data_IF_724401517775
#
_entry.id   IF_724401517775
#
_cell.length_a   1.000
_cell.length_b   1.000
_cell.length_c   1.000
_cell.angle_alpha   90.00
_cell.angle_beta   90.00
_cell.angle_gamma   90.00
#
_symmetry.space_group_name_H-M   'P 1'
#
loop_
_entity.id
_entity.type
_entity.pdbx_description
1 polymer ?
#
# COMPACT_ATOMS: atom_id res chain seq x y z
N UNK A 1 11.21 -32.35 9.53
CA UNK A 1 10.66 -32.27 8.00
C UNK A 1 10.59 -30.77 7.90
N UNK A 2 11.38 -30.57 6.66
CA UNK A 2 11.40 -28.89 6.57
C UNK A 2 10.37 -28.43 5.97
N UNK A 3 9.74 -27.47 6.14
CA UNK A 3 8.68 -26.64 5.46
C UNK A 3 9.48 -25.20 5.37
N UNK A 4 8.80 -24.44 4.32
CA UNK A 4 9.76 -23.29 3.75
C UNK A 4 8.75 -22.23 4.01
N UNK A 5 8.58 -21.44 4.58
CA UNK A 5 7.76 -19.99 5.03
C UNK A 5 7.99 -19.02 4.18
N UNK A 6 7.19 -18.55 3.26
CA UNK A 6 8.55 -17.94 2.20
C UNK A 6 7.26 -16.32 2.08
N UNK A 7 7.67 -15.26 2.22
CA UNK A 7 7.17 -14.23 1.71
C UNK A 7 7.29 -14.11 0.78
N UNK A 8 6.26 -13.15 -0.32
CA UNK A 8 6.90 -13.19 -1.17
C UNK A 8 6.54 -11.58 -1.83
N UNK A 9 7.33 -11.06 -2.58
CA UNK A 9 6.86 -9.11 -2.96
C UNK A 9 7.25 -9.98 -4.52
N UNK A 10 6.52 -9.74 -4.68
CA UNK A 10 6.30 -9.53 -6.91
C UNK A 10 6.23 -7.92 -7.12
N UNK A 11 6.20 -7.01 -6.09
CA UNK A 11 6.16 -5.89 -6.63
C UNK A 11 7.61 -5.10 -6.58
N UNK A 12 8.67 -6.27 -6.05
CA UNK A 12 9.89 -5.59 -5.74
C UNK A 12 10.39 -4.81 -4.78
N UNK A 13 9.19 -4.02 -3.56
CA UNK A 13 9.56 -2.78 -3.12
C UNK A 13 10.46 -3.41 -2.35
N UNK A 14 10.41 -4.39 -1.24
CA UNK A 14 11.43 -4.93 -0.24
C UNK A 14 13.23 -5.21 -0.56
N UNK A 15 13.00 -5.47 -2.10
CA UNK A 15 14.45 -5.35 -2.32
C UNK A 15 14.72 -4.16 -2.92
N UNK A 16 13.91 -3.02 -3.26
CA UNK A 16 14.55 -1.64 -3.59
C UNK A 16 14.52 -1.22 -2.43
N UNK A 17 13.49 -1.38 -1.24
CA UNK A 17 13.70 -0.15 0.04
C UNK A 17 15.02 -0.85 0.76
N UNK A 18 15.42 -2.29 0.90
CA UNK A 18 16.29 -2.35 1.75
C UNK A 18 17.97 -2.86 0.95
N UNK A 19 18.04 -2.89 -0.46
CA UNK A 19 19.12 -2.71 -1.67
C UNK A 19 20.01 -4.18 -0.99
N UNK A 20 19.03 -5.03 -0.53
CA UNK A 20 19.29 -6.41 0.26
C UNK A 20 19.11 -7.33 -1.13
N UNK A 21 20.66 -8.46 -1.26
CA UNK A 21 20.09 -9.30 -2.55
C UNK A 21 19.34 -10.47 -2.10
N UNK A 22 18.19 -10.51 -3.18
CA UNK A 22 17.21 -11.80 -2.95
C UNK A 22 18.03 -13.34 -3.64
N UNK A 23 17.52 -13.95 -3.17
CA UNK A 23 16.23 -14.30 -1.97
C UNK A 23 17.01 -14.37 -0.36
N UNK A 24 16.36 -13.50 0.99
CA UNK A 24 17.19 -13.68 1.68
C UNK A 24 16.35 -15.16 2.80
N UNK A 25 17.71 -15.77 3.41
CA UNK A 25 16.71 -17.06 4.31
C UNK A 25 17.61 -17.31 5.41
N UNK A 26 16.86 -17.49 6.40
CA UNK A 26 17.11 -17.87 7.51
C UNK A 26 16.57 -17.05 8.70
N UNK A 27 16.10 -17.11 9.79
CA UNK A 27 15.74 -16.72 11.12
C UNK A 27 16.37 -14.69 10.95
N UNK A 28 17.64 -14.74 11.28
CA UNK A 28 18.12 -14.07 11.73
C UNK A 28 18.57 -12.83 10.68
N UNK A 29 18.38 -13.20 9.32
CA UNK A 29 18.74 -12.54 7.85
C UNK A 29 17.76 -11.84 7.92
N UNK A 30 16.28 -12.76 7.91
CA UNK A 30 14.71 -12.11 7.91
C UNK A 30 14.53 -10.61 8.71
N UNK A 31 14.86 -11.19 10.26
CA UNK A 31 14.84 -10.24 11.22
C UNK A 31 15.24 -9.22 10.94
N UNK A 32 16.86 -9.25 10.68
CA UNK A 32 17.58 -7.81 9.75
C UNK A 32 16.62 -7.55 8.88
N UNK A 33 16.35 -7.83 8.08
CA UNK A 33 15.83 -7.05 6.37
C UNK A 33 14.53 -6.72 7.19
N UNK A 34 13.74 -7.19 7.83
CA UNK A 34 12.16 -6.52 8.59
C UNK A 34 12.87 -5.16 9.37
N UNK A 35 13.87 -4.97 9.83
CA UNK A 35 14.53 -3.92 10.66
C UNK A 35 14.91 -2.94 9.63
N UNK A 36 15.59 -3.41 8.43
CA UNK A 36 15.81 -2.37 7.35
C UNK A 36 15.15 -1.76 6.54
N UNK A 37 13.91 -2.67 6.52
CA UNK A 37 12.18 -2.47 5.55
C UNK A 37 11.81 -1.49 6.55
N UNK A 38 11.34 -1.66 7.99
CA UNK A 38 11.00 -0.91 8.44
C UNK A 38 11.28 0.35 8.82
N UNK A 39 12.28 0.70 8.87
CA UNK A 39 13.07 1.92 9.26
C UNK A 39 13.10 2.64 7.92
N UNK A 40 12.86 2.09 6.58
CA UNK A 40 12.42 2.98 5.40
C UNK A 40 11.27 3.31 5.33
N UNK A 41 10.05 2.67 5.58
CA UNK A 41 8.48 2.86 5.35
C UNK A 41 8.31 2.04 7.05
N UNK A 42 7.76 2.60 8.15
CA UNK A 42 7.08 1.54 9.06
C UNK A 42 5.65 1.30 8.57
N UNK A 43 4.84 1.83 7.69
CA UNK A 43 3.47 2.26 7.68
C UNK A 43 3.78 1.33 6.32
N UNK A 44 4.29 0.31 5.52
CA UNK A 44 4.20 -0.31 4.51
C UNK A 44 3.36 -1.88 4.86
N UNK A 45 2.54 -2.25 4.17
CA UNK A 45 2.24 -3.58 4.69
C UNK A 45 3.14 -4.62 4.06
N UNK A 46 4.26 -4.44 3.49
CA UNK A 46 5.56 -5.49 3.62
C UNK A 46 6.34 -5.85 4.82
N UNK A 47 6.43 -4.52 5.54
CA UNK A 47 7.03 -5.13 6.49
C UNK A 47 5.82 -6.00 7.77
N UNK A 48 4.65 -6.02 8.04
CA UNK A 48 4.05 -6.84 8.31
C UNK A 48 3.72 -8.12 7.70
N UNK A 49 4.01 -7.83 6.53
CA UNK A 49 4.63 -9.52 5.64
C UNK A 49 5.53 -10.42 6.21
N UNK A 50 6.92 -9.42 6.13
CA UNK A 50 7.86 -10.18 6.74
C UNK A 50 7.86 -10.30 8.37
N UNK A 51 7.21 -9.74 9.12
CA UNK A 51 6.72 -10.03 10.60
C UNK A 51 5.90 -11.35 10.93
N UNK A 52 4.97 -11.22 10.31
CA UNK A 52 3.51 -12.36 10.11
C UNK A 52 4.42 -13.86 9.44
N UNK A 53 5.63 -13.89 8.71
CA UNK A 53 6.48 -14.76 7.68
C UNK A 53 7.71 -15.29 9.36
N UNK A 54 7.89 -14.52 10.01
CA UNK A 54 8.88 -14.63 11.19
C UNK A 54 7.86 -15.35 11.92
N UNK A 55 6.41 -15.02 12.41
CA UNK A 55 5.65 -15.28 13.69
C UNK A 55 5.20 -16.86 12.80
N UNK A 56 4.72 -17.13 11.52
CA UNK A 56 4.72 -18.49 11.26
C UNK A 56 6.04 -19.55 11.63
N UNK A 57 7.06 -19.40 10.98
CA UNK A 57 8.27 -19.91 11.18
C UNK A 57 8.23 -20.23 12.59
N UNK A 58 8.12 -19.28 13.79
CA UNK A 58 8.47 -19.43 15.37
C UNK A 58 7.26 -20.41 15.65
N UNK A 59 6.34 -19.94 15.19
CA UNK A 59 5.16 -21.06 15.29
C UNK A 59 4.94 -22.83 15.23
N UNK A 60 5.35 -22.88 14.24
CA UNK A 60 6.19 -24.16 13.47
C UNK A 60 6.98 -24.81 14.14
N UNK A 61 8.10 -23.88 15.00
CA UNK A 61 9.13 -24.77 15.68
C UNK A 61 8.75 -24.61 17.19
N UNK A 62 7.56 -24.40 17.58
CA UNK A 62 7.44 -24.25 18.91
C UNK A 62 6.30 -25.63 19.08
N UNK A 63 5.82 -26.36 17.70
CA UNK A 63 4.82 -27.45 17.20
C UNK A 63 6.79 -28.37 17.30
N UNK A 64 7.43 -28.24 17.18
CA UNK A 64 8.64 -28.99 17.01
C UNK A 64 8.71 -29.86 15.19
N UNK A 65 8.23 -28.40 14.74
CA UNK A 65 8.77 -28.78 13.12
C UNK A 65 9.68 -27.95 12.66
N UNK A 66 10.23 -28.40 11.90
CA UNK A 66 11.56 -28.14 10.99
C UNK A 66 11.03 -26.85 9.86
N UNK A 67 11.32 -25.60 10.27
CA UNK A 67 11.14 -24.54 9.57
C UNK A 67 12.07 -24.04 9.10
N UNK A 68 12.49 -23.37 7.80
CA UNK A 68 12.93 -22.39 7.43
C UNK A 68 12.46 -21.02 6.73
N UNK A 69 12.50 -19.99 7.08
CA UNK A 69 11.66 -18.27 6.79
C UNK A 69 12.51 -17.94 5.67
N UNK A 70 11.71 -17.80 4.52
CA UNK A 70 12.72 -17.11 3.43
C UNK A 70 11.88 -15.74 2.80
N UNK A 71 12.35 -14.89 2.13
CA UNK A 71 12.09 -13.85 1.09
C UNK A 71 12.50 -13.71 0.27
N UNK A 72 11.12 -14.09 -1.09
CA UNK A 72 11.92 -14.00 -2.55
C UNK A 72 11.13 -12.42 -2.70
N UNK A 73 11.99 -11.35 -3.56
CA UNK A 73 11.28 -10.72 -3.84
C UNK A 73 11.65 -10.47 -5.44
N UNK A 74 11.05 -9.73 -6.28
CA UNK A 74 11.02 -9.56 -7.39
C UNK A 74 12.30 -8.28 -8.44
N UNK A 75 13.43 -8.66 -9.14
CA UNK A 75 14.34 -7.99 -9.67
C UNK A 75 13.90 -7.31 -11.09
N UNK A 76 13.06 -7.30 -11.81
CA UNK A 76 12.30 -6.92 -12.59
C UNK A 76 11.08 -6.05 -12.66
N UNK A 77 11.11 -4.98 -13.37
CA UNK A 77 10.03 -4.42 -13.49
C UNK A 77 8.79 -4.72 -14.40
N UNK A 78 9.19 -5.87 -15.38
CA UNK A 78 8.45 -6.34 -16.12
C UNK A 78 7.71 -7.62 -15.65
N UNK A 79 6.55 -7.97 -16.34
CA UNK A 79 5.73 -9.14 -15.38
C UNK A 79 6.37 -10.50 -15.61
N UNK A 80 6.30 -10.73 -16.82
CA UNK A 80 7.77 -11.77 -17.52
C UNK A 80 8.88 -11.76 -16.44
N UNK A 81 10.17 -10.55 -16.08
CA UNK A 81 11.06 -10.93 -15.46
C UNK A 81 11.36 -11.22 -14.17
N UNK A 82 9.96 -10.68 -13.56
CA UNK A 82 9.37 -10.48 -12.37
C UNK A 82 9.24 -12.07 -11.51
N UNK A 83 8.26 -12.24 -12.43
CA UNK A 83 8.05 -13.72 -11.98
C UNK A 83 8.93 -15.10 -12.40
N UNK A 84 10.37 -14.89 -13.59
CA UNK A 84 11.40 -15.72 -13.58
C UNK A 84 12.73 -15.31 -12.70
N UNK A 85 12.52 -14.07 -11.79
CA UNK A 85 13.52 -13.49 -11.01
C UNK A 85 13.17 -14.70 -9.63
N UNK A 86 11.92 -14.17 -9.61
CA UNK A 86 11.41 -15.18 -8.08
C UNK A 86 11.07 -16.72 -8.89
N UNK A 87 11.18 -17.06 -9.71
CA UNK A 87 11.37 -18.42 -9.84
C UNK A 87 12.90 -18.63 -9.84
N UNK A 88 13.65 -18.08 -10.30
CA UNK A 88 15.07 -18.17 -10.15
C UNK A 88 15.65 -18.51 -8.58
N UNK A 89 14.97 -17.21 -7.46
CA UNK A 89 14.87 -17.58 -6.11
C UNK A 89 14.84 -18.61 -5.79
N UNK A 90 13.47 -19.64 -5.85
CA UNK A 90 12.63 -20.14 -5.53
C UNK A 90 13.76 -21.83 -5.79
N UNK A 91 14.03 -21.63 -7.04
CA UNK A 91 15.20 -23.05 -7.19
C UNK A 91 16.14 -22.84 -6.60
N UNK A 92 16.97 -21.72 -5.83
CA UNK A 92 18.09 -21.56 -5.18
C UNK A 92 17.39 -22.19 -3.53
N UNK A 93 16.36 -21.67 -3.22
CA UNK A 93 16.14 -22.42 -1.80
C UNK A 93 15.26 -23.33 -1.82
N UNK A 94 15.13 -24.32 -3.12
CA UNK A 94 14.81 -25.82 -3.01
C UNK A 94 16.13 -26.17 -2.99
N UNK A 95 17.19 -26.10 -3.75
CA UNK A 95 18.26 -27.15 -3.68
C UNK A 95 18.62 -26.45 -2.40
N UNK A 96 19.06 -25.89 -1.83
CA UNK A 96 19.50 -25.13 -0.32
C UNK A 96 19.34 -25.92 0.59
N UNK A 97 17.82 -26.40 0.76
CA UNK A 97 16.90 -26.68 1.99
C UNK A 97 16.29 -27.85 1.76
N UNK A 98 15.72 -28.33 -0.02
CA UNK A 98 15.26 -29.08 0.03
C UNK A 98 14.01 -29.61 0.74
N UNK A 99 13.12 -28.87 1.06
CA UNK A 99 11.42 -28.23 1.90
C UNK A 99 10.66 -29.17 0.60
N UNK A 100 9.91 -29.54 1.94
CA UNK A 100 8.60 -30.88 1.38
C UNK A 100 7.44 -30.17 1.21
N UNK A 101 7.22 -28.95 1.68
CA UNK A 101 6.24 -27.93 1.74
C UNK A 101 6.29 -26.70 1.81
N UNK A 102 5.55 -25.72 1.55
CA UNK A 102 5.90 -24.30 1.93
C UNK A 102 4.15 -23.93 2.33
N UNK A 103 4.35 -22.75 3.35
CA UNK A 103 3.35 -21.66 3.14
C UNK A 103 3.73 -20.09 2.73
N UNK A 104 2.87 -20.19 1.89
CA UNK A 104 3.49 -18.78 0.99
C UNK A 104 2.81 -17.62 2.07
N UNK A 105 3.17 -16.37 2.39
CA UNK A 105 2.96 -15.50 2.84
C UNK A 105 2.42 -14.35 2.00
N UNK A 106 1.54 -13.76 1.71
CA UNK A 106 1.36 -12.54 0.51
C UNK A 106 0.15 -11.37 1.63
N UNK A 107 1.10 -10.41 1.68
CA UNK A 107 0.14 -8.59 1.64
C UNK A 107 -0.70 -8.10 0.70
N UNK A 108 -0.67 -8.42 -0.55
CA UNK A 108 -1.45 -7.89 -1.56
C UNK A 108 -2.05 -9.54 -2.62
N UNK A 109 -3.12 -8.57 -3.55
CA UNK A 109 -3.68 -9.77 -4.47
C UNK A 109 -2.60 -9.89 -5.74
N UNK A 110 -1.77 -8.67 -5.77
CA UNK A 110 -0.49 -8.89 -6.96
C UNK A 110 0.70 -9.87 -6.22
N UNK A 111 1.28 -10.25 -5.02
CA UNK A 111 1.62 -10.93 -5.14
C UNK A 111 1.43 -12.58 -5.01
N UNK A 112 -0.20 -12.35 -4.69
CA UNK A 112 -0.55 -13.61 -4.89
C UNK A 112 -0.71 -14.34 -6.41
N UNK A 113 -0.68 -13.63 -7.33
CA UNK A 113 -0.21 -14.25 -8.71
C UNK A 113 0.59 -14.84 -8.85
N UNK A 114 1.45 -15.04 -8.15
CA UNK A 114 2.65 -15.59 -7.94
C UNK A 114 2.73 -17.36 -7.59
N UNK A 115 1.43 -17.67 -7.28
CA UNK A 115 0.97 -18.58 -6.54
C UNK A 115 1.31 -19.98 -7.61
N UNK A 116 1.11 -19.85 -8.47
CA UNK A 116 1.43 -21.00 -9.63
C UNK A 116 2.64 -21.15 -9.77
N UNK A 117 3.72 -19.93 -9.40
CA UNK A 117 5.26 -20.71 -10.31
C UNK A 117 5.72 -21.08 -8.87
N UNK A 118 5.26 -20.82 -7.64
CA UNK A 118 6.02 -21.44 -6.32
C UNK A 118 5.19 -23.13 -6.23
N UNK A 119 3.95 -23.07 -6.62
CA UNK A 119 2.84 -24.62 -6.66
C UNK A 119 4.25 -25.38 -7.76
N UNK A 120 4.43 -24.94 -8.34
CA UNK A 120 5.27 -25.43 -9.91
C UNK A 120 6.87 -26.02 -9.21
N UNK A 121 7.19 -25.66 -7.88
CA UNK A 121 8.51 -26.14 -7.08
C UNK A 121 8.52 -26.80 -6.35
N UNK A 122 7.54 -25.78 -5.37
CA UNK A 122 7.09 -26.71 -3.78
C UNK A 122 6.22 -26.70 -3.71
N UNK A 123 5.30 -28.09 -3.02
CA UNK A 123 3.98 -27.82 -2.41
C UNK A 123 3.50 -27.16 -1.72
N UNK A 124 2.09 -26.46 -1.83
CA UNK A 124 2.03 -25.17 -0.87
C UNK A 124 1.17 -25.81 0.14
N UNK A 125 1.16 -25.95 1.51
CA UNK A 125 -0.04 -26.28 2.28
C UNK A 125 -0.96 -25.28 3.06
N UNK A 126 -0.41 -24.11 2.89
CA UNK A 126 -1.20 -22.79 3.09
C UNK A 126 -0.78 -21.60 2.24
N UNK A 127 -1.82 -20.56 2.26
CA UNK A 127 -1.28 -19.72 1.60
C UNK A 127 -1.70 -18.42 3.09
N UNK A 128 -1.18 -18.41 3.77
CA UNK A 128 -1.15 -16.61 4.71
C UNK A 128 -1.07 -15.45 4.29
N UNK A 129 -3.04 -14.31 4.28
CA UNK A 129 -2.61 -13.58 3.81
C UNK A 129 -2.64 -11.95 4.69
N UNK A 130 -1.55 -11.50 4.36
CA UNK A 130 -1.98 -10.33 5.50
C UNK A 130 -2.13 -8.52 5.21
N UNK A 131 -3.45 -8.83 6.16
CA UNK A 131 -4.04 -7.42 5.83
C UNK A 131 -3.67 -6.16 7.04
N UNK A 132 -3.52 -5.10 7.19
CA UNK A 132 -3.23 -4.08 8.01
C UNK A 132 -3.98 -3.13 8.23
N UNK A 133 -4.49 -3.30 9.53
CA UNK A 133 -5.69 -2.42 9.61
C UNK A 133 -5.30 -1.00 10.10
N UNK A 134 -5.31 0.00 9.12
CA UNK A 134 -5.21 1.14 9.92
C UNK A 134 -6.63 1.64 10.76
N UNK A 135 -6.11 1.79 11.63
CA UNK A 135 -7.16 3.07 12.81
C UNK A 135 -7.15 4.08 12.32
N UNK A 136 -8.21 4.73 11.05
CA UNK A 136 -8.10 6.35 11.46
C UNK A 136 -8.88 6.82 12.63
N UNK A 137 -8.07 7.31 13.35
CA UNK A 137 -8.71 8.14 14.54
C UNK A 137 -9.99 9.52 13.66
N UNK A 138 -11.25 9.78 14.39
CA UNK A 138 -11.81 10.48 14.40
C UNK A 138 -10.96 12.29 14.58
N UNK A 139 -10.30 11.94 15.60
CA UNK A 139 -9.15 12.72 16.09
C UNK A 139 -8.71 13.85 14.55
N UNK A 140 -7.90 12.90 14.33
CA UNK A 140 -7.48 13.04 12.85
C UNK A 140 -7.83 14.09 11.74
N UNK A 141 -9.40 13.94 11.76
CA UNK A 141 -9.72 13.99 10.76
C UNK A 141 -10.56 15.79 11.39
N UNK A 142 -10.41 15.46 12.98
CA UNK A 142 -10.74 17.13 13.36
C UNK A 142 -9.60 17.88 13.16
N UNK A 143 -8.46 17.35 13.13
CA UNK A 143 -7.38 18.68 13.43
C UNK A 143 -7.53 18.73 11.62
N UNK A 144 -7.56 17.95 10.80
CA UNK A 144 -7.39 18.58 9.38
C UNK A 144 -8.39 19.75 9.13
N UNK A 145 -9.63 19.67 9.29
CA UNK A 145 -11.10 20.15 9.62
C UNK A 145 -10.41 21.34 10.41
N UNK A 146 -9.46 21.49 11.36
CA UNK A 146 -9.55 22.55 12.13
C UNK A 146 -8.25 23.08 11.42
N UNK A 147 -7.11 22.69 10.66
CA UNK A 147 -6.22 23.31 10.05
C UNK A 147 -6.48 23.75 8.88
N UNK A 148 -7.60 23.38 8.11
CA UNK A 148 -8.02 23.52 7.02
C UNK A 148 -8.75 25.27 7.47
N UNK A 149 -9.58 24.86 8.70
CA UNK A 149 -10.23 26.45 8.83
C UNK A 149 -9.54 27.59 9.31
N UNK A 150 -8.22 26.97 9.92
CA UNK A 150 -7.22 28.27 10.44
C UNK A 150 -5.93 28.71 9.19
N UNK A 151 -6.14 28.03 8.03
CA UNK A 151 -5.60 28.46 6.58
C UNK A 151 -6.39 29.37 5.87
N UNK A 152 -6.00 30.66 5.93
CA UNK A 152 -6.94 31.78 5.51
C UNK A 152 -6.80 31.85 3.88
N UNK A 153 -5.72 31.12 3.16
CA UNK A 153 -5.45 31.23 1.54
C UNK A 153 -6.71 29.74 1.37
N UNK A 154 -6.71 28.40 1.97
CA UNK A 154 -8.12 27.61 1.69
C UNK A 154 -9.18 28.28 2.05
N UNK A 155 -9.44 29.09 3.20
CA UNK A 155 -10.65 29.42 3.58
C UNK A 155 -11.12 30.61 2.47
N UNK A 156 -10.44 31.27 1.87
CA UNK A 156 -10.70 32.31 0.99
C UNK A 156 -10.93 31.49 -0.57
N UNK A 157 -10.53 30.46 -0.85
CA UNK A 157 -10.62 29.88 -2.29
C UNK A 157 -11.40 29.07 -1.84
N UNK A 158 -11.94 28.48 -1.13
CA UNK A 158 -12.80 27.32 -0.82
C UNK A 158 -14.00 28.12 -0.01
N UNK A 159 -13.86 28.25 1.17
CA UNK A 159 -15.23 28.60 1.87
C UNK A 159 -15.55 29.85 1.42
N UNK A 160 -15.06 30.65 0.82
CA UNK A 160 -15.78 31.83 0.64
C UNK A 160 -16.95 31.83 -0.24
N UNK A 161 -16.56 30.82 -1.84
CA UNK A 161 -17.22 30.36 -2.92
C UNK A 161 -18.31 29.94 -2.44
N UNK A 162 -18.59 28.83 -1.82
CA UNK A 162 -19.17 27.76 -1.00
C UNK A 162 -20.12 29.04 -0.60
N UNK A 163 -19.81 29.57 0.39
CA UNK A 163 -20.88 30.69 1.18
C UNK A 163 -21.42 31.52 0.08
N UNK A 164 -20.50 31.73 -0.56
CA UNK A 164 -21.32 32.66 -1.46
C UNK A 164 -22.86 32.23 -2.43
N UNK A 165 -22.24 30.71 -2.61
CA UNK A 165 -23.45 30.04 -3.58
C UNK A 165 -24.52 29.71 -3.00
N UNK A 166 -23.98 29.39 -1.43
CA UNK A 166 -25.60 29.17 -0.18
C UNK A 166 -26.32 30.46 0.14
N UNK A 167 -26.07 31.30 -0.08
CA UNK A 167 -26.62 32.22 -0.11
C UNK A 167 -27.42 33.14 -1.36
N UNK A 168 -26.54 33.07 -2.27
CA UNK A 168 -27.62 33.50 -3.53
C UNK A 168 -28.39 32.33 -4.01
N UNK A 169 -28.05 31.08 -3.69
CA UNK A 169 -29.41 30.04 -4.61
C UNK A 169 -30.44 30.35 -3.54
N UNK A 170 -30.78 30.53 -2.77
CA UNK A 170 -31.60 30.90 -2.11
C UNK A 170 -32.74 32.15 -2.53
N UNK A 171 -32.04 33.04 -2.63
CA UNK A 171 -32.69 34.40 -3.44
C UNK A 171 -32.94 34.23 -4.76
N UNK A 172 -32.14 33.42 -5.50
CA UNK A 172 -32.73 33.22 -6.79
C UNK A 172 -33.53 32.09 -6.86
N UNK A 173 -33.72 31.43 -6.20
CA UNK A 173 -34.80 30.46 -6.32
C UNK A 173 -36.12 31.12 -5.99
N UNK A 174 -35.88 32.46 -5.37
CA UNK A 174 -37.48 33.10 -5.21
C UNK A 174 -37.81 34.30 -6.08
N UNK A 175 -36.73 34.10 -7.41
CA UNK A 175 -36.99 34.90 -8.32
C UNK A 175 -37.01 33.83 -9.58
N UNK A 176 -36.41 33.34 -9.96
CA UNK A 176 -36.09 32.51 -11.24
C UNK A 176 -36.46 30.79 -10.93
N UNK A 177 -36.64 30.39 -12.07
CA UNK A 177 -36.58 28.76 -12.66
C UNK A 177 -35.67 28.04 -11.57
N UNK A 178 -35.44 26.62 -11.26
CA UNK A 178 -34.04 26.34 -10.48
C UNK A 178 -33.24 26.02 -11.58
N UNK A 179 -33.24 25.78 -12.69
CA UNK A 179 -32.29 25.64 -13.71
C UNK A 179 -31.43 26.81 -14.15
N UNK A 180 -32.53 28.08 -13.73
CA UNK A 180 -31.62 29.28 -14.21
C UNK A 180 -30.47 30.17 -12.73
N UNK A 181 -31.61 29.70 -11.71
CA UNK A 181 -30.54 29.89 -10.37
C UNK A 181 -29.27 29.51 -10.55
N UNK A 182 -29.09 27.65 -10.52
CA UNK A 182 -28.12 26.69 -10.77
C UNK A 182 -27.08 27.56 -11.74
N UNK A 183 -27.84 27.86 -12.90
CA UNK A 183 -26.89 27.93 -14.39
C UNK A 183 -26.15 29.67 -13.48
N UNK A 184 -26.88 30.55 -13.32
CA UNK A 184 -26.25 31.71 -12.43
C UNK A 184 -25.21 31.92 -11.37
N UNK A 185 -25.69 30.66 -10.24
CA UNK A 185 -24.50 30.46 -9.32
C UNK A 185 -23.34 29.74 -10.11
N UNK A 186 -23.52 28.75 -10.81
CA UNK A 186 -22.19 27.90 -11.47
C UNK A 186 -21.70 28.71 -13.20
N UNK A 187 -22.26 29.81 -13.53
CA UNK A 187 -21.31 30.76 -13.74
C UNK A 187 -20.65 32.08 -12.97
N UNK A 188 -21.09 32.37 -12.40
CA UNK A 188 -20.51 33.19 -11.38
C UNK A 188 -19.66 32.76 -10.79
N UNK A 189 -19.50 31.09 -10.10
CA UNK A 189 -18.33 30.28 -9.68
C UNK A 189 -17.25 30.46 -10.64
N UNK A 190 -17.73 29.72 -12.08
CA UNK A 190 -16.74 29.54 -12.96
C UNK A 190 -16.04 31.04 -13.59
N UNK A 191 -16.75 31.76 -13.26
CA UNK A 191 -16.38 33.14 -13.54
C UNK A 191 -14.94 33.45 -12.61
N UNK A 192 -15.02 33.27 -11.35
CA UNK A 192 -14.12 33.74 -10.16
C UNK A 192 -13.71 32.59 -10.47
N UNK A 193 -13.03 31.41 -10.34
CA UNK A 193 -12.54 30.71 -10.53
C UNK A 193 -11.61 31.00 -11.87
N UNK A 194 -12.10 31.14 -13.36
CA UNK A 194 -11.45 31.59 -14.35
C UNK A 194 -10.44 32.80 -13.75
N UNK A 195 -10.86 33.51 -13.65
CA UNK A 195 -10.38 34.92 -12.86
C UNK A 195 -9.10 35.07 -11.94
N UNK A 196 -9.20 33.86 -11.17
CA UNK A 196 -8.00 33.17 -10.00
C UNK A 196 -7.15 32.32 -11.10
N UNK A 197 -7.74 31.19 -11.88
CA UNK A 197 -6.68 30.66 -12.71
C UNK A 197 -5.97 30.73 -13.28
N UNK A 198 -6.52 32.23 -14.17
CA UNK A 198 -5.79 33.44 -14.82
C UNK A 198 -4.84 34.30 -14.29
N UNK A 199 -4.53 34.05 -12.95
CA UNK A 199 -3.61 34.90 -12.08
C UNK A 199 -3.93 36.36 -12.45
N UNK A 200 -5.25 36.92 -13.26
CA UNK A 200 -5.51 38.33 -13.24
C UNK A 200 -5.19 39.08 -11.93
N UNK A 201 -5.14 38.62 -11.05
CA UNK A 201 -4.86 39.12 -9.53
C UNK A 201 -3.33 39.64 -9.38
N UNK A 202 -2.27 39.08 -9.77
CA UNK A 202 -1.33 39.27 -9.78
C UNK A 202 -0.79 40.48 -10.65
N UNK A 203 -1.16 41.27 -11.39
CA UNK A 203 -0.74 41.92 -12.01
C UNK A 203 -1.32 43.68 -11.29
#
# INVERSE_FOLDING_TARGET
>A
MTTLVICVDRSGAIGRATNVPMPVAGWEAVRSLVTDAGLDDPEDASVNCLLESLRVARDLRDEREESVVAVVSAESDTAVGADRSIASQLDDLVDRYDPRAAIVVVDSAEDERVLPVVESRIPVDSVDRVVVRQARDIESTYYLLKQFLADEQLRSTVLVPIGVALLLLPVLFSQFSAGEAIAGVAGLLGAALLYKGLAIDRF
#
